data_IF_743832458633
#
_entry.id   IF_743832458633
#
_cell.length_a   1.000
_cell.length_b   1.000
_cell.length_c   1.000
_cell.angle_alpha   90.00
_cell.angle_beta   90.00
_cell.angle_gamma   90.00
#
_symmetry.space_group_name_H-M   'P 1'
#
loop_
_entity.id
_entity.type
_entity.pdbx_description
1 polymer ?
#
# COMPACT_ATOMS: atom_id res chain seq x y z
N UNK A 1 31.64 6.93 -21.20
CA UNK A 1 30.27 7.44 -20.76
C UNK A 1 30.17 8.56 -20.71
N UNK A 2 30.20 9.63 -20.52
CA UNK A 2 29.78 11.13 -20.20
C UNK A 2 28.61 11.04 -19.35
N UNK A 3 28.24 11.13 -17.96
CA UNK A 3 26.53 10.88 -17.54
C UNK A 3 26.05 12.47 -18.08
N UNK A 4 24.89 12.12 -18.45
CA UNK A 4 24.19 13.75 -18.90
C UNK A 4 23.69 14.20 -17.64
N UNK A 5 24.49 15.03 -17.32
CA UNK A 5 24.33 16.16 -16.19
C UNK A 5 23.04 17.20 -16.37
N UNK A 6 22.05 17.53 -15.47
CA UNK A 6 21.22 18.52 -15.70
C UNK A 6 21.74 20.12 -15.65
N UNK A 7 20.49 20.87 -15.68
CA UNK A 7 21.19 22.30 -15.53
C UNK A 7 21.61 22.81 -14.37
N UNK A 8 21.43 21.91 -13.33
CA UNK A 8 22.41 22.26 -12.15
C UNK A 8 23.63 21.81 -12.09
N UNK A 9 24.06 20.87 -12.64
CA UNK A 9 25.28 20.10 -12.59
C UNK A 9 25.29 18.59 -12.20
N UNK A 10 24.11 18.40 -11.63
CA UNK A 10 23.70 17.50 -10.65
C UNK A 10 23.88 15.91 -11.56
N UNK A 11 23.94 14.99 -11.23
CA UNK A 11 24.29 13.47 -12.34
C UNK A 11 22.96 12.90 -11.83
N UNK A 12 21.97 12.72 -12.99
CA UNK A 12 20.80 12.07 -13.29
C UNK A 12 20.84 10.53 -12.71
N UNK A 13 22.20 10.13 -12.78
CA UNK A 13 22.48 8.78 -12.39
C UNK A 13 22.92 8.66 -11.07
N UNK A 14 22.34 9.28 -10.10
CA UNK A 14 23.11 8.83 -8.92
C UNK A 14 21.83 8.03 -8.33
N UNK A 15 20.15 7.60 -8.64
CA UNK A 15 19.68 6.84 -8.46
C UNK A 15 19.33 5.68 -9.13
N UNK A 16 19.99 5.63 -10.66
CA UNK A 16 19.90 4.35 -11.66
C UNK A 16 20.56 3.15 -11.20
N UNK A 17 19.42 1.88 -10.91
CA UNK A 17 19.56 0.62 -10.54
C UNK A 17 19.87 -0.11 -11.47
N UNK A 18 21.11 -1.19 -11.91
CA UNK A 18 21.63 -1.72 -12.70
C UNK A 18 20.42 -3.22 -12.83
N UNK A 19 19.89 -3.20 -13.05
CA UNK A 19 18.52 -4.23 -13.48
C UNK A 19 18.67 -5.22 -14.47
N UNK A 20 20.07 -5.21 -15.33
CA UNK A 20 19.87 -6.00 -16.58
C UNK A 20 20.05 -7.62 -16.91
N UNK A 21 20.58 -7.94 -15.51
CA UNK A 21 20.53 -9.09 -15.35
C UNK A 21 18.90 -9.78 -14.59
N UNK A 22 18.36 -8.42 -14.19
CA UNK A 22 17.04 -9.13 -13.08
C UNK A 22 15.79 -8.20 -13.41
N UNK A 23 15.38 -8.79 -14.86
CA UNK A 23 14.15 -7.63 -15.51
C UNK A 23 12.84 -7.65 -15.05
N UNK A 24 12.04 -6.79 -14.78
CA UNK A 24 10.45 -7.15 -14.35
C UNK A 24 10.24 -8.08 -15.08
N UNK A 25 9.07 -8.79 -14.42
CA UNK A 25 8.36 -9.98 -15.37
C UNK A 25 7.92 -9.10 -16.26
N UNK A 26 7.28 -10.09 -17.09
CA UNK A 26 6.71 -9.05 -18.51
C UNK A 26 7.79 -8.27 -19.20
N UNK A 27 9.07 -8.46 -18.94
CA UNK A 27 10.03 -8.00 -19.72
C UNK A 27 11.12 -9.18 -20.09
N UNK A 28 11.48 -8.95 -21.90
CA UNK A 28 12.13 -10.06 -22.19
C UNK A 28 13.83 -9.10 -22.41
N UNK A 29 14.34 -8.09 -22.50
CA UNK A 29 15.27 -8.05 -22.35
C UNK A 29 15.45 -6.16 -22.07
N UNK A 30 16.47 -5.55 -22.06
CA UNK A 30 16.30 -4.46 -21.76
C UNK A 30 16.08 -3.22 -22.18
N UNK A 31 16.19 -3.38 -23.57
CA UNK A 31 15.67 -2.59 -24.59
C UNK A 31 14.36 -2.24 -24.31
N UNK A 32 13.43 -3.18 -23.86
CA UNK A 32 11.98 -2.88 -23.55
C UNK A 32 11.92 -2.06 -22.65
N UNK A 33 13.23 -1.88 -21.63
CA UNK A 33 12.69 -0.84 -20.78
C UNK A 33 13.28 0.92 -21.20
N UNK A 34 13.94 0.58 -22.22
CA UNK A 34 14.63 1.83 -22.52
C UNK A 34 13.92 2.29 -23.77
N UNK A 35 14.21 1.77 -24.94
CA UNK A 35 13.93 1.87 -26.11
C UNK A 35 12.30 1.43 -26.96
N UNK A 36 12.25 0.33 -26.03
CA UNK A 36 10.97 -0.81 -27.24
C UNK A 36 10.05 -0.56 -25.72
N UNK A 37 9.91 0.33 -25.27
CA UNK A 37 8.79 0.26 -23.82
C UNK A 37 7.36 0.07 -24.16
N UNK A 38 7.10 -1.32 -23.73
CA UNK A 38 5.17 -1.52 -24.10
C UNK A 38 4.47 -0.59 -23.11
N UNK A 39 3.66 0.53 -24.52
CA UNK A 39 2.73 1.41 -23.91
C UNK A 39 1.68 0.70 -22.60
N UNK A 40 1.00 2.08 -21.90
CA UNK A 40 -0.21 1.84 -21.49
C UNK A 40 -1.34 1.31 -22.24
N UNK A 41 -1.96 0.54 -21.98
CA UNK A 41 -4.03 0.02 -22.78
C UNK A 41 -4.45 1.44 -22.84
N UNK A 42 -4.38 1.55 -24.11
CA UNK A 42 -5.81 2.55 -24.41
C UNK A 42 -6.94 2.86 -23.03
N UNK A 43 -7.56 3.44 -22.69
CA UNK A 43 -8.76 3.57 -22.08
C UNK A 43 -9.67 2.67 -23.06
N UNK A 44 -10.24 1.71 -22.13
CA UNK A 44 -11.53 0.81 -22.61
C UNK A 44 -12.97 1.61 -22.49
N UNK A 45 -13.53 1.34 -23.36
CA UNK A 45 -15.00 1.84 -23.55
C UNK A 45 -16.27 0.74 -23.07
N UNK A 46 -17.09 1.55 -22.15
CA UNK A 46 -18.29 0.79 -21.69
C UNK A 46 -19.16 0.31 -22.74
N UNK A 47 -19.29 -1.02 -22.78
CA UNK A 47 -20.30 -1.55 -23.37
C UNK A 47 -21.73 -1.07 -23.45
N UNK A 48 -21.97 -0.63 -22.38
CA UNK A 48 -23.16 -0.26 -21.82
C UNK A 48 -22.81 0.62 -20.49
N UNK A 49 -24.77 0.66 -20.10
CA UNK A 49 -24.29 1.70 -18.90
C UNK A 49 -24.03 0.98 -17.37
N UNK A 50 -23.46 1.44 -17.07
CA UNK A 50 -22.32 1.23 -15.56
C UNK A 50 -23.52 0.58 -14.33
N UNK A 51 -23.29 -0.97 -14.50
CA UNK A 51 -24.95 -1.29 -13.32
C UNK A 51 -24.54 -1.13 -12.00
N UNK A 52 -25.85 -0.47 -11.39
CA UNK A 52 -25.64 -0.47 -10.23
C UNK A 52 -25.65 -1.05 -9.28
N UNK A 53 -25.16 -1.06 -7.77
CA UNK A 53 -25.05 -1.83 -6.54
C UNK A 53 -26.39 -2.27 -6.44
N UNK A 54 -26.76 -3.50 -6.18
CA UNK A 54 -28.08 -3.60 -6.40
C UNK A 54 -28.78 -3.04 -4.80
N UNK A 55 -29.84 -2.97 -4.62
CA UNK A 55 -30.43 -2.50 -3.63
C UNK A 55 -30.02 -2.70 -2.09
N UNK A 56 -29.79 -2.19 -0.75
CA UNK A 56 -29.70 -2.99 -0.05
C UNK A 56 -30.89 -3.99 0.52
N UNK A 57 -31.77 -3.65 0.59
CA UNK A 57 -32.86 -4.88 0.55
C UNK A 57 -32.78 -6.04 0.01
N UNK A 58 -31.67 -6.59 -1.44
CA UNK A 58 -31.75 -7.33 -2.37
C UNK A 58 -29.66 -8.05 -1.67
N UNK A 59 -29.03 -6.71 -0.98
CA UNK A 59 -27.75 -7.51 -1.03
C UNK A 59 -27.88 -8.39 0.15
N UNK A 60 -27.51 -9.69 -0.24
CA UNK A 60 -28.08 -11.15 1.10
C UNK A 60 -26.87 -12.08 0.89
N UNK A 61 -26.37 -12.63 1.82
CA UNK A 61 -24.91 -13.70 1.71
C UNK A 61 -24.39 -13.06 1.16
N UNK A 62 -23.91 -13.90 0.00
CA UNK A 62 -22.70 -13.74 -1.12
C UNK A 62 -22.97 -12.85 -1.81
N UNK A 63 -23.55 -11.73 -1.78
CA UNK A 63 -23.85 -10.52 -2.97
C UNK A 63 -22.75 -10.22 -3.97
N UNK A 64 -21.38 -9.91 -3.41
CA UNK A 64 -20.24 -9.29 -4.34
C UNK A 64 -20.14 -10.19 -5.55
N UNK A 65 -19.58 -11.30 -4.76
CA UNK A 65 -19.44 -12.50 -6.13
C UNK A 65 -20.52 -12.05 -6.91
N UNK A 66 -21.79 -12.59 -6.62
CA UNK A 66 -22.87 -12.71 -7.56
C UNK A 66 -23.22 -11.44 -8.58
N UNK A 67 -22.86 -10.11 -7.63
CA UNK A 67 -22.35 -8.91 -8.65
C UNK A 67 -21.00 -8.62 -9.44
N UNK A 68 -20.21 -9.49 -8.74
CA UNK A 68 -18.92 -9.33 -10.02
C UNK A 68 -18.99 -9.98 -10.67
N UNK A 69 -19.96 -11.26 -11.04
CA UNK A 69 -20.11 -12.12 -12.03
C UNK A 69 -20.92 -11.25 -13.10
N UNK A 70 -21.36 -10.49 -12.80
CA UNK A 70 -22.53 -9.62 -13.87
C UNK A 70 -21.71 -8.52 -14.65
N UNK A 71 -20.27 -8.16 -14.30
CA UNK A 71 -19.25 -6.96 -14.39
C UNK A 71 -18.35 -7.40 -15.56
N UNK A 72 -18.08 -6.67 -16.46
CA UNK A 72 -16.92 -6.78 -17.38
C UNK A 72 -15.90 -6.42 -16.82
N UNK A 73 -14.46 -7.43 -16.28
CA UNK A 73 -14.03 -6.91 -15.89
C UNK A 73 -12.67 -6.15 -17.19
N UNK A 74 -12.85 -6.02 -18.17
CA UNK A 74 -12.26 -5.35 -18.87
C UNK A 74 -12.78 -3.84 -19.32
N UNK A 75 -13.94 -3.76 -18.93
CA UNK A 75 -14.66 -2.57 -19.23
C UNK A 75 -15.08 -1.82 -18.35
N UNK A 76 -15.29 -2.56 -16.94
CA UNK A 76 -16.37 -2.03 -16.23
C UNK A 76 -15.37 -2.61 -14.79
N UNK A 77 -14.27 -2.45 -14.82
CA UNK A 77 -13.22 -2.87 -14.03
C UNK A 77 -13.15 -1.42 -13.04
N UNK A 78 -13.40 -0.69 -13.10
CA UNK A 78 -13.50 0.68 -11.73
C UNK A 78 -14.42 0.41 -11.21
N UNK A 79 -15.84 -0.22 -11.34
CA UNK A 79 -16.74 -0.58 -10.60
C UNK A 79 -16.00 -1.61 -9.50
N UNK A 80 -15.28 -2.61 -10.39
CA UNK A 80 -15.16 -3.95 -9.68
C UNK A 80 -14.27 -3.63 -8.55
N UNK A 81 -13.43 -2.74 -8.62
CA UNK A 81 -12.12 -1.95 -7.24
C UNK A 81 -12.94 -1.10 -6.61
N UNK A 82 -14.00 0.26 -6.77
CA UNK A 82 -14.75 0.54 -5.95
C UNK A 82 -15.66 -0.31 -5.08
N UNK A 83 -16.20 -1.42 -5.46
CA UNK A 83 -17.04 -2.43 -4.73
C UNK A 83 -16.07 -3.05 -3.78
N UNK A 84 -14.94 -3.91 -3.91
CA UNK A 84 -14.20 -4.35 -3.33
C UNK A 84 -13.45 -3.91 -2.02
N UNK A 85 -13.06 -2.53 -2.75
CA UNK A 85 -12.30 -2.02 -1.83
C UNK A 85 -13.15 -1.06 -1.03
N UNK A 86 -14.67 -0.67 -0.84
CA UNK A 86 -15.03 0.29 0.02
C UNK A 86 -16.43 -1.08 0.68
N UNK A 87 -16.62 -2.00 -0.12
CA UNK A 87 -17.21 -2.97 1.12
C UNK A 87 -16.00 -3.94 1.44
N UNK A 88 -15.22 -4.04 1.26
CA UNK A 88 -14.07 -5.49 1.88
C UNK A 88 -13.23 -4.75 2.58
N UNK A 89 -12.79 -3.87 2.54
CA UNK A 89 -11.59 -2.88 3.03
C UNK A 89 -11.91 -2.23 4.53
N UNK A 90 -11.54 -2.61 4.92
CA UNK A 90 -11.19 -1.71 6.47
C UNK A 90 -9.98 -1.08 6.93
N UNK A 91 -9.80 0.34 7.75
CA UNK A 91 -8.97 1.12 7.84
C UNK A 91 -7.95 0.27 8.53
N UNK A 92 -8.09 -0.83 9.27
CA UNK A 92 -7.41 -1.51 9.55
C UNK A 92 -6.07 -1.95 8.79
N UNK A 93 -7.16 -2.87 7.66
CA UNK A 93 -5.79 -3.68 6.34
C UNK A 93 -4.91 -2.43 5.33
N UNK A 94 -5.81 -1.34 5.59
CA UNK A 94 -5.27 -0.37 4.52
C UNK A 94 -4.40 0.15 5.55
N UNK A 95 -4.15 0.31 6.39
CA UNK A 95 -2.96 0.78 7.21
C UNK A 95 -1.99 -0.21 7.14
N UNK A 96 -2.11 -1.41 7.47
CA UNK A 96 -1.00 -2.39 7.22
C UNK A 96 -0.82 -2.75 5.37
N UNK A 97 -1.62 -2.28 4.57
CA UNK A 97 -1.07 -2.16 3.38
C UNK A 97 -0.08 -0.97 2.73
N UNK A 98 -0.99 0.32 3.58
CA UNK A 98 0.28 1.23 3.65
C UNK A 98 1.61 1.02 4.03
N UNK A 99 1.26 0.87 5.47
CA UNK A 99 2.62 0.99 5.54
C UNK A 99 3.73 -0.28 5.23
N UNK A 100 3.47 -1.36 5.16
CA UNK A 100 4.00 -2.28 4.31
C UNK A 100 4.36 -1.78 2.74
N UNK A 101 3.75 -1.57 2.21
CA UNK A 101 3.86 -0.87 0.88
C UNK A 101 5.27 0.33 0.85
N UNK A 102 5.14 1.23 1.99
CA UNK A 102 5.89 2.44 1.97
C UNK A 102 7.01 1.28 2.38
N UNK A 103 7.84 0.36 3.64
CA UNK A 103 8.52 -0.23 3.92
C UNK A 103 9.43 -0.89 2.50
N UNK A 104 8.39 -1.49 1.56
CA UNK A 104 9.21 -1.94 0.46
C UNK A 104 9.98 -0.73 -0.49
N UNK A 105 9.29 0.56 -0.54
CA UNK A 105 9.32 1.55 -1.47
C UNK A 105 10.46 2.38 -1.06
N UNK A 106 10.63 2.03 0.69
CA UNK A 106 12.16 2.77 0.72
C UNK A 106 13.44 1.83 1.11
N UNK A 107 13.33 0.42 0.15
CA UNK A 107 14.31 -0.27 0.03
C UNK A 107 15.31 0.43 -1.34
N UNK A 108 14.91 1.09 -2.02
CA UNK A 108 15.56 1.59 -2.95
C UNK A 108 16.31 2.89 -2.64
N UNK A 109 17.28 3.33 -2.75
CA UNK A 109 18.06 4.74 -2.81
C UNK A 109 17.02 5.74 -2.84
N UNK A 110 16.41 5.95 -4.33
CA UNK A 110 15.53 7.00 -4.89
C UNK A 110 14.66 6.90 -3.52
N UNK A 111 13.65 5.75 -3.75
CA UNK A 111 12.32 5.93 -2.41
C UNK A 111 12.52 6.56 -1.21
N UNK A 112 13.59 5.65 -0.73
CA UNK A 112 14.46 6.48 0.84
C UNK A 112 14.67 7.83 0.51
N UNK A 113 15.58 8.33 -0.66
CA UNK A 113 16.17 9.71 -0.34
C UNK A 113 14.39 10.42 -0.84
N UNK A 114 13.62 10.34 -1.60
CA UNK A 114 12.31 10.96 -1.39
C UNK A 114 12.04 11.16 -0.60
N UNK A 115 11.51 10.19 0.22
CA UNK A 115 10.18 9.88 1.50
C UNK A 115 10.95 10.18 2.55
N UNK A 116 12.46 10.18 2.73
CA UNK A 116 13.18 10.73 3.73
C UNK A 116 12.97 12.40 3.71
N UNK A 117 13.07 12.94 2.36
CA UNK A 117 13.30 14.34 2.52
C UNK A 117 12.53 15.57 3.26
N UNK A 118 11.29 14.93 3.04
CA UNK A 118 9.79 16.25 3.75
C UNK A 118 10.00 15.54 4.96
N UNK A 119 10.89 14.74 5.72
CA UNK A 119 10.29 14.26 7.23
C UNK A 119 8.77 14.14 7.73
N UNK A 120 8.18 13.82 7.32
CA UNK A 120 6.74 14.03 7.25
C UNK A 120 6.09 12.53 7.93
N UNK A 121 7.15 11.59 7.75
CA UNK A 121 6.98 10.26 8.28
C UNK A 121 6.93 10.21 9.32
N UNK A 122 7.59 10.94 10.71
CA UNK A 122 8.07 11.02 11.84
C UNK A 122 7.79 12.22 12.40
N UNK A 123 7.38 13.19 11.63
CA UNK A 123 6.84 14.72 12.19
C UNK A 123 5.55 14.92 12.47
N UNK A 124 5.35 14.56 11.52
CA UNK A 124 3.66 14.36 11.15
C UNK A 124 3.02 13.15 10.60
N UNK A 125 3.45 11.83 11.34
CA UNK A 125 2.90 10.87 10.53
C UNK A 125 1.31 10.37 9.95
N UNK A 126 0.46 10.81 11.22
CA UNK A 126 -0.53 10.07 10.57
C UNK A 126 -1.41 11.28 9.81
N UNK A 127 -1.07 12.87 9.87
CA UNK A 127 -1.40 13.17 8.42
C UNK A 127 -1.26 12.85 7.40
N UNK A 128 0.59 12.36 7.23
CA UNK A 128 0.60 12.25 5.75
C UNK A 128 -0.03 10.57 5.52
N UNK A 129 -0.12 9.58 6.70
CA UNK A 129 -1.30 8.56 6.25
C UNK A 129 -2.52 8.77 5.87
N UNK A 130 -3.33 9.40 6.35
CA UNK A 130 -4.81 9.72 6.15
C UNK A 130 -4.62 10.95 4.85
N UNK A 131 -3.62 11.60 4.73
CA UNK A 131 -3.37 12.50 3.44
C UNK A 131 -2.98 11.64 2.04
N UNK A 132 -2.42 10.66 2.26
CA UNK A 132 -2.07 9.25 1.05
C UNK A 132 -3.27 8.75 1.13
N UNK A 133 -3.63 8.10 2.23
CA UNK A 133 -4.73 7.38 1.86
C UNK A 133 -6.17 7.85 1.35
N UNK A 134 -6.51 9.44 1.36
CA UNK A 134 -7.83 9.70 1.23
C UNK A 134 -7.34 9.88 -0.53
N UNK A 135 -6.07 10.20 -0.94
CA UNK A 135 -5.88 10.18 -2.29
C UNK A 135 -6.04 9.15 -3.15
N UNK A 136 -5.80 8.09 -2.17
CA UNK A 136 -5.42 6.84 -2.69
C UNK A 136 -7.29 6.22 -3.22
N UNK A 137 -7.97 6.30 -2.27
CA UNK A 137 -9.44 5.98 -2.11
C UNK A 137 -9.79 6.66 -2.81
N UNK A 138 -9.37 8.03 -3.30
CA UNK A 138 -10.45 8.85 -4.26
C UNK A 138 -10.27 7.98 -5.82
N UNK A 139 -9.31 7.70 -6.02
CA UNK A 139 -8.58 7.51 -7.30
C UNK A 139 -9.35 5.80 -7.60
N UNK A 140 -9.98 5.28 -6.28
CA UNK A 140 -10.76 3.81 -5.91
C UNK A 140 -12.42 4.25 -6.29
N UNK A 141 -12.89 5.00 -5.80
CA UNK A 141 -13.94 5.78 -5.56
C UNK A 141 -14.59 6.62 -6.92
N UNK A 142 -13.35 7.36 -7.37
CA UNK A 142 -14.48 7.96 -8.78
C UNK A 142 -14.11 6.91 -9.69
N UNK A 143 -12.87 6.53 -9.71
CA UNK A 143 -12.13 5.47 -10.76
C UNK A 143 -11.46 6.60 -11.53
N UNK A 144 -10.57 5.28 -12.29
CA UNK A 144 -9.48 5.70 -12.98
C UNK A 144 -9.26 6.75 -13.74
N UNK A 145 -10.64 7.14 -14.74
CA UNK A 145 -10.38 7.90 -15.71
C UNK A 145 -11.18 8.75 -15.17
N UNK A 146 -12.01 9.11 -13.98
CA UNK A 146 -12.51 10.35 -13.38
C UNK A 146 -12.11 11.61 -13.53
N UNK A 147 -12.49 12.19 -13.94
CA UNK A 147 -11.80 14.02 -13.39
C UNK A 147 -11.48 14.45 -12.04
N UNK A 148 -11.61 13.86 -11.03
CA UNK A 148 -11.80 14.15 -9.77
C UNK A 148 -10.52 13.04 -9.39
N UNK A 149 -10.29 11.89 -10.16
CA UNK A 149 -9.31 11.06 -9.76
C UNK A 149 -8.09 11.85 -10.45
N UNK A 150 -7.93 12.26 -12.31
CA UNK A 150 -7.14 13.34 -12.79
C UNK A 150 -6.32 14.29 -11.89
N UNK A 151 -7.42 15.09 -11.34
CA UNK A 151 -7.38 16.03 -10.74
C UNK A 151 -6.53 15.96 -9.39
N UNK A 152 -6.74 14.76 -8.51
CA UNK A 152 -6.09 14.17 -7.34
C UNK A 152 -4.40 14.01 -7.55
N UNK A 153 -4.43 12.43 -9.17
CA UNK A 153 -3.21 12.72 -9.59
C UNK A 153 -2.59 13.79 -9.97
N UNK A 154 -3.16 14.45 -10.56
CA UNK A 154 -2.04 16.09 -10.69
C UNK A 154 -1.35 16.69 -9.65
N UNK A 155 -2.16 16.76 -8.70
CA UNK A 155 -1.63 17.56 -7.06
C UNK A 155 -0.32 16.23 -6.72
N UNK A 156 -0.33 15.36 -7.05
CA UNK A 156 0.46 13.89 -6.71
C UNK A 156 1.88 14.22 -7.46
N UNK A 157 1.52 15.15 -9.39
CA UNK A 157 2.43 15.01 -9.97
C UNK A 157 3.43 16.20 -9.62
N UNK A 158 2.66 17.37 -9.54
CA UNK A 158 3.50 18.76 -8.74
C UNK A 158 4.16 18.12 -7.39
N UNK A 159 3.81 17.36 -6.71
CA UNK A 159 4.61 17.58 -5.54
C UNK A 159 5.68 16.05 -5.49
N UNK A 160 5.78 15.30 -6.54
CA UNK A 160 6.87 14.56 -7.13
C UNK A 160 7.75 15.26 -7.79
N UNK A 161 7.41 16.45 -8.42
CA UNK A 161 8.08 17.53 -9.59
C UNK A 161 8.67 18.62 -8.56
N UNK A 162 8.14 18.98 -7.40
CA UNK A 162 8.63 19.78 -6.34
C UNK A 162 9.82 18.89 -5.68
N UNK A 163 9.85 17.75 -5.56
CA UNK A 163 10.57 16.76 -5.25
C UNK A 163 11.97 16.68 -5.48
N UNK A 164 12.02 16.27 -7.08
CA UNK A 164 13.02 16.03 -8.19
C UNK A 164 13.39 16.63 -8.20
N UNK A 165 13.26 18.07 -8.36
CA UNK A 165 14.47 19.36 -8.68
C UNK A 165 14.92 19.46 -7.30
N UNK A 166 15.04 19.01 -6.44
CA UNK A 166 15.77 18.92 -5.40
C UNK A 166 16.50 17.58 -5.01
N UNK A 167 16.21 16.68 -5.52
CA UNK A 167 16.67 15.40 -5.43
C UNK A 167 16.37 14.25 -7.02
N UNK A 168 17.38 14.84 -7.92
CA UNK A 168 17.15 14.58 -9.32
C UNK A 168 17.67 12.91 -9.49
N UNK A 169 17.00 12.28 -10.25
CA UNK A 169 16.97 10.80 -10.01
C UNK A 169 16.34 10.07 -9.31
N UNK A 170 15.21 10.41 -8.36
CA UNK A 170 14.09 10.18 -7.47
C UNK A 170 13.05 9.62 -8.01
N UNK A 171 12.82 9.74 -8.97
CA UNK A 171 11.38 9.36 -10.00
C UNK A 171 11.20 8.89 -11.76
N UNK A 172 12.67 8.57 -11.75
CA UNK A 172 12.98 8.53 -12.82
C UNK A 172 12.90 7.12 -13.67
N UNK A 173 12.85 6.15 -12.47
CA UNK A 173 12.59 4.73 -12.66
C UNK A 173 11.06 4.11 -12.38
N UNK A 174 10.49 4.13 -13.57
CA UNK A 174 8.73 3.43 -13.34
C UNK A 174 8.38 2.28 -12.68
N UNK A 175 9.37 1.23 -12.59
CA UNK A 175 9.35 -0.14 -11.96
C UNK A 175 9.31 0.69 -10.25
N UNK A 176 9.81 1.06 -9.86
CA UNK A 176 9.74 2.13 -8.31
C UNK A 176 8.79 2.25 -8.08
N UNK A 177 7.95 3.46 -8.87
CA UNK A 177 6.81 4.03 -8.49
C UNK A 177 5.07 2.97 -8.98
N UNK A 178 5.80 1.98 -9.81
CA UNK A 178 4.49 0.67 -10.15
C UNK A 178 4.36 0.09 -8.72
N UNK A 179 5.19 -0.05 -7.99
CA UNK A 179 5.13 -0.78 -6.56
C UNK A 179 4.57 -0.32 -5.70
N UNK A 180 4.22 1.33 -5.50
CA UNK A 180 3.13 1.43 -4.90
C UNK A 180 1.03 1.53 -5.34
N UNK A 181 1.86 1.03 -6.06
CA UNK A 181 -0.12 0.88 -6.52
C UNK A 181 -0.27 -0.92 -6.84
N UNK A 182 0.89 -1.49 -7.20
CA UNK A 182 0.69 -3.20 -7.13
C UNK A 182 0.93 -3.40 -5.59
N UNK A 183 1.17 -2.86 -4.59
CA UNK A 183 1.39 -2.96 -3.49
C UNK A 183 0.15 -3.32 -3.02
N UNK A 184 -0.72 -2.02 -3.14
CA UNK A 184 -2.46 -2.17 -2.96
C UNK A 184 -3.13 -3.35 -3.72
N UNK A 185 -2.95 -3.83 -4.74
CA UNK A 185 -3.49 -3.99 -5.34
C UNK A 185 -3.50 -5.58 -5.32
N UNK A 186 -2.44 -6.38 -4.53
CA UNK A 186 -2.40 -7.34 -4.43
C UNK A 186 -2.06 -7.71 -2.68
N UNK A 187 -1.71 -6.70 -1.79
CA UNK A 187 -1.66 -7.29 -0.90
C UNK A 187 -2.50 -8.32 0.21
N UNK A 188 -3.86 -7.94 -0.03
CA UNK A 188 -5.01 -8.93 0.60
C UNK A 188 -4.73 -10.05 0.13
N UNK A 189 -4.52 -10.56 -1.34
CA UNK A 189 -3.77 -12.01 -1.34
C UNK A 189 -2.75 -12.64 -1.09
N UNK A 190 -1.60 -11.93 -0.92
CA UNK A 190 -0.33 -11.57 -0.06
C UNK A 190 -0.52 -12.48 1.29
N UNK A 191 -1.34 -11.32 1.72
CA UNK A 191 -1.68 -12.03 3.42
C UNK A 191 -2.42 -13.00 3.34
N UNK A 192 -3.33 -12.90 2.24
CA UNK A 192 -4.16 -15.01 2.61
C UNK A 192 -3.00 -16.20 2.72
N UNK A 193 -2.38 -15.80 1.50
CA UNK A 193 -1.79 -16.42 1.08
C UNK A 193 -0.32 -16.79 2.17
N UNK A 194 0.14 -15.66 3.16
CA UNK A 194 1.00 -15.46 4.19
C UNK A 194 0.44 -16.30 5.05
N UNK A 195 -1.25 -16.03 5.56
CA UNK A 195 -1.87 -16.72 6.69
C UNK A 195 -1.97 -18.27 6.20
N UNK A 196 -2.13 -18.59 5.45
CA UNK A 196 -3.11 -19.97 4.59
C UNK A 196 -4.34 -20.28 4.85
N UNK A 197 -4.94 -18.67 4.38
CA UNK A 197 -6.45 -18.66 4.40
C UNK A 197 -6.47 -19.89 3.60
N UNK A 198 -8.27 -19.94 3.50
CA UNK A 198 -8.91 -21.00 2.70
C UNK A 198 -9.21 -20.83 1.53
N UNK A 199 -9.64 -19.06 1.04
CA UNK A 199 -9.40 -18.87 0.02
C UNK A 199 -8.49 -18.07 -0.39
N UNK A 200 -7.03 -18.32 -1.41
CA UNK A 200 -6.40 -17.62 -1.27
C UNK A 200 -6.06 -16.66 -2.78
N UNK A 201 -7.03 -16.82 -3.74
CA UNK A 201 -6.96 -15.83 -4.68
C UNK A 201 -8.60 -15.43 -4.76
N UNK A 202 -8.29 -13.98 -5.23
CA UNK A 202 -8.99 -13.14 -5.22
C UNK A 202 -10.60 -13.30 -6.06
N UNK A 203 -11.54 -12.98 -6.38
CA UNK A 203 -12.37 -13.58 -7.54
C UNK A 203 -11.73 -13.52 -8.61
N UNK A 204 -12.01 -14.15 -9.85
CA UNK A 204 -11.83 -13.93 -11.24
C UNK A 204 -11.53 -12.64 -12.08
N UNK A 205 -12.93 -12.08 -11.85
CA UNK A 205 -13.26 -10.68 -12.75
C UNK A 205 -12.64 -9.79 -11.61
N UNK A 206 -12.16 -9.76 -10.61
CA UNK A 206 -11.11 -8.48 -9.81
C UNK A 206 -9.95 -8.94 -9.98
N UNK A 207 -9.56 -10.24 -10.14
CA UNK A 207 -8.22 -10.79 -10.19
C UNK A 207 -7.45 -9.93 -12.14
N UNK A 208 -8.89 -9.50 -12.59
CA UNK A 208 -8.31 -9.21 -14.29
C UNK A 208 -8.69 -8.05 -14.47
N UNK A 209 -9.74 -7.26 -13.48
CA UNK A 209 -9.89 -6.17 -13.47
C UNK A 209 -8.54 -4.92 -12.58
N UNK A 210 -7.59 -5.95 -11.56
CA UNK A 210 -6.59 -4.91 -10.96
C UNK A 210 -5.35 -5.09 -11.62
N UNK A 211 -4.69 -5.55 -12.81
CA UNK A 211 -3.78 -4.65 -13.55
C UNK A 211 -4.26 -3.77 -14.56
N UNK A 212 -5.57 -3.45 -14.74
CA UNK A 212 -6.09 -3.07 -15.59
C UNK A 212 -6.07 -1.78 -15.03
N UNK A 213 -7.10 -1.80 -14.44
CA UNK A 213 -6.93 -0.36 -13.03
C UNK A 213 -6.01 0.38 -12.96
N UNK A 214 -5.02 -0.29 -12.16
CA UNK A 214 -3.68 0.04 -11.47
C UNK A 214 -2.78 0.67 -12.84
N UNK A 215 -2.87 0.13 -13.97
CA UNK A 215 -1.64 0.44 -15.28
C UNK A 215 -2.38 1.80 -15.45
N UNK A 216 -3.83 1.75 -15.35
CA UNK A 216 -4.24 3.05 -15.83
C UNK A 216 -4.31 4.29 -15.10
N UNK A 217 -4.30 4.11 -14.06
CA UNK A 217 -4.15 5.28 -12.62
C UNK A 217 -2.49 5.37 -12.98
N UNK A 218 -1.58 4.83 -13.16
CA UNK A 218 -0.05 5.03 -13.28
C UNK A 218 0.21 5.48 -14.47
N UNK A 219 -0.31 5.07 -15.18
CA UNK A 219 -0.11 5.85 -16.99
C UNK A 219 -0.19 7.23 -17.05
N UNK A 220 -1.02 7.96 -15.94
CA UNK A 220 -0.87 9.61 -15.79
C UNK A 220 -0.04 10.39 -14.71
N UNK A 221 0.41 9.07 -13.70
CA UNK A 221 1.78 9.65 -12.94
C UNK A 221 3.38 10.09 -13.98
N UNK A 222 3.74 10.99 -13.89
CA UNK A 222 5.03 11.89 -14.97
C UNK A 222 5.91 11.05 -13.91
N UNK A 223 7.31 10.53 -14.87
CA UNK A 223 8.09 10.14 -14.56
C UNK A 223 9.49 11.40 -14.69
N UNK A 224 10.76 12.00 -14.04
CA UNK A 224 11.61 12.60 -14.29
C UNK A 224 12.33 12.24 -15.89
N UNK A 225 12.41 13.25 -16.51
CA UNK A 225 12.03 14.84 -16.07
C UNK A 225 10.49 14.82 -16.81
N UNK A 226 10.41 16.03 -16.42
CA UNK A 226 8.58 16.11 -17.16
C UNK A 226 8.33 16.74 -18.52
N UNK A 227 9.60 16.09 -19.51
CA UNK A 227 9.09 16.31 -20.94
C UNK A 227 7.91 15.43 -21.30
N UNK A 228 7.34 14.80 -20.67
CA UNK A 228 6.36 14.03 -20.83
C UNK A 228 6.39 12.55 -21.94
N UNK A 229 7.63 12.54 -21.74
CA UNK A 229 8.39 10.98 -22.75
C UNK A 229 8.24 9.92 -22.33
N UNK A 230 8.19 9.70 -20.62
CA UNK A 230 7.68 8.37 -19.77
C UNK A 230 6.74 8.66 -18.53
N UNK A 231 5.68 7.35 -18.07
CA UNK A 231 5.05 7.78 -17.32
C UNK A 231 5.34 6.25 -16.53
N UNK A 232 4.61 6.26 -15.56
CA UNK A 232 4.44 4.99 -14.47
C UNK A 232 3.79 3.73 -14.83
N UNK A 233 3.00 4.08 -16.46
CA UNK A 233 2.33 2.75 -16.80
C UNK A 233 3.19 2.28 -17.77
N UNK A 234 3.85 2.81 -18.07
CA UNK A 234 5.17 2.06 -19.13
C UNK A 234 5.66 0.19 -18.81
N UNK A 235 5.70 -1.00 -19.16
CA UNK A 235 5.93 -1.66 -18.51
C UNK A 235 5.20 -2.56 -17.82
N UNK A 236 3.96 -2.01 -17.38
CA UNK A 236 2.95 -2.10 -16.24
C UNK A 236 2.60 -3.96 -16.52
N UNK A 237 2.64 -4.64 -15.14
CA UNK A 237 1.69 -6.04 -15.62
C UNK A 237 0.33 -5.92 -16.65
N UNK A 238 0.02 -7.12 -16.90
CA UNK A 238 -1.04 -7.00 -18.19
C UNK A 238 -2.20 -7.74 -17.16
N UNK A 239 -1.54 -9.13 -16.66
CA UNK A 239 -2.53 -9.94 -16.07
C UNK A 239 -2.01 -10.07 -14.48
N UNK A 240 -2.95 -11.08 -13.82
CA UNK A 240 -3.05 -11.03 -12.45
C UNK A 240 -1.56 -11.82 -11.98
N UNK A 241 -1.12 -12.72 -12.51
CA UNK A 241 0.65 -13.70 -12.56
C UNK A 241 1.13 -12.53 -12.75
N UNK A 242 1.39 -11.84 -14.19
CA UNK A 242 2.36 -10.50 -14.10
C UNK A 242 2.74 -9.82 -12.47
N UNK A 243 1.26 -9.09 -12.11
CA UNK A 243 1.35 -8.36 -11.05
C UNK A 243 1.71 -9.40 -9.67
N UNK A 244 1.43 -10.91 -9.96
CA UNK A 244 1.94 -11.32 -8.35
C UNK A 244 3.77 -11.53 -8.77
N UNK A 245 3.93 -11.62 -9.77
CA UNK A 245 5.28 -12.16 -10.25
C UNK A 245 6.24 -11.15 -9.69
N UNK A 246 5.49 -9.66 -10.02
CA UNK A 246 6.25 -8.36 -10.24
C UNK A 246 6.63 -8.03 -8.24
N UNK A 247 4.97 -8.27 -8.07
CA UNK A 247 5.21 -7.80 -6.51
C UNK A 247 6.37 -9.11 -5.38
N UNK A 248 6.24 -10.66 -5.76
CA UNK A 248 7.17 -10.92 -5.62
C UNK A 248 8.72 -10.87 -5.92
N UNK A 249 9.11 -10.35 -7.47
CA UNK A 249 10.53 -9.84 -7.63
C UNK A 249 11.23 -8.53 -6.97
N UNK A 250 9.98 -7.38 -6.84
CA UNK A 250 10.29 -6.66 -6.57
C UNK A 250 11.00 -6.94 -4.68
N UNK A 251 10.53 -7.28 -3.96
CA UNK A 251 10.84 -7.79 -2.88
C UNK A 251 12.25 -8.94 -2.86
N UNK A 252 12.73 -9.45 -3.79
CA UNK A 252 13.55 -10.16 -3.84
C UNK A 252 14.84 -9.84 -4.96
N UNK A 253 14.49 -8.41 -5.00
CA UNK A 253 16.04 -7.73 -5.32
C UNK A 253 17.23 -7.11 -4.42
N UNK A 254 18.57 -7.33 -4.89
CA UNK A 254 19.51 -7.31 -3.89
C UNK A 254 19.48 -5.65 -3.75
N UNK A 255 18.65 -5.09 -3.09
CA UNK A 255 18.95 -3.89 -2.54
C UNK A 255 20.20 -3.34 -1.47
N UNK A 256 20.36 -4.31 -1.11
CA UNK A 256 21.65 -4.56 -0.21
C UNK A 256 22.78 -4.33 -1.06
N UNK A 257 23.32 -4.19 -1.65
CA UNK A 257 24.11 -4.24 -3.21
C UNK A 257 24.65 -2.98 -3.83
N UNK A 258 22.99 -2.22 -3.64
CA UNK A 258 22.64 -0.86 -4.55
C UNK A 258 22.78 0.28 -3.59
N UNK A 259 22.24 0.03 -1.92
CA UNK A 259 21.93 1.31 -1.18
C UNK A 259 23.45 1.34 -0.14
N UNK A 260 23.69 2.42 -0.71
CA UNK A 260 24.71 3.38 0.46
C UNK A 260 24.24 3.17 1.99
N UNK A 261 25.84 3.30 2.78
CA UNK A 261 25.08 3.26 4.15
C UNK A 261 24.20 4.25 4.62
N UNK A 262 24.64 5.12 3.90
CA UNK A 262 23.15 6.89 3.68
C UNK A 262 21.83 6.43 3.67
N UNK A 263 21.78 5.85 2.55
CA UNK A 263 20.86 5.78 1.94
C UNK A 263 19.29 4.31 3.02
N UNK A 264 20.70 3.37 3.41
CA UNK A 264 20.28 2.32 4.16
C UNK A 264 19.87 3.16 5.41
N UNK A 265 20.60 4.03 6.27
CA UNK A 265 20.09 5.13 7.67
C UNK A 265 18.19 5.04 7.13
N UNK A 266 18.76 6.19 6.28
CA UNK A 266 17.23 6.61 5.70
C UNK A 266 15.96 5.79 5.58
N UNK A 267 16.58 4.49 5.08
CA UNK A 267 15.23 3.76 5.12
C UNK A 267 14.58 2.92 6.09
N UNK A 268 15.99 2.69 6.98
CA UNK A 268 15.92 2.39 8.42
C UNK A 268 15.00 3.24 9.33
N UNK A 269 15.39 4.26 9.31
CA UNK A 269 14.38 5.38 9.82
C UNK A 269 12.91 5.69 9.52
N UNK A 270 12.87 5.38 8.36
CA UNK A 270 11.39 5.36 7.81
C UNK A 270 10.57 4.08 7.61
N UNK A 271 11.06 2.78 7.79
CA UNK A 271 10.53 1.67 8.26
C UNK A 271 10.20 1.85 9.50
N UNK A 272 10.70 2.28 10.44
CA UNK A 272 10.48 2.56 11.66
C UNK A 272 9.35 3.39 12.18
N UNK A 273 9.40 4.25 11.93
CA UNK A 273 8.61 5.49 11.95
C UNK A 273 6.90 5.35 11.34
N UNK A 274 7.41 4.35 9.64
CA UNK A 274 5.92 3.50 9.46
C UNK A 274 5.31 2.69 10.68
N UNK A 275 6.60 1.59 11.13
CA UNK A 275 6.41 0.64 11.99
C UNK A 275 5.38 1.33 13.71
N UNK A 276 6.14 2.12 14.04
CA UNK A 276 5.57 3.00 15.40
C UNK A 276 4.25 4.46 14.66
N UNK A 277 3.94 4.50 13.46
CA UNK A 277 2.90 4.95 13.23
C UNK A 277 1.37 4.03 13.43
N UNK A 278 1.95 2.77 13.01
CA UNK A 278 1.09 1.66 12.66
C UNK A 278 0.47 1.70 13.72
N UNK A 279 1.59 1.28 14.70
CA UNK A 279 1.66 0.56 16.41
C UNK A 279 0.55 1.73 16.92
N UNK A 280 0.91 3.13 16.72
CA UNK A 280 0.47 4.13 17.50
C UNK A 280 -1.14 4.03 17.50
N UNK A 281 -1.74 4.19 16.21
CA UNK A 281 -2.80 4.63 15.67
C UNK A 281 -4.14 3.44 16.23
N UNK A 282 -3.41 1.27 16.23
CA UNK A 282 -4.10 0.66 16.28
C UNK A 282 -4.08 0.12 17.11
N UNK A 283 -3.12 0.54 18.37
CA UNK A 283 -2.82 -0.29 19.36
C UNK A 283 -2.28 0.46 20.53
N UNK A 284 -3.15 0.15 21.74
CA UNK A 284 -2.84 0.91 23.08
C UNK A 284 -1.23 0.67 23.69
N UNK A 285 -1.38 1.52 24.41
CA UNK A 285 0.37 2.13 24.58
C UNK A 285 1.15 0.86 25.22
N UNK A 286 0.39 -0.29 25.42
CA UNK A 286 0.61 -1.60 26.49
C UNK A 286 0.78 -2.39 24.89
N UNK A 287 -0.02 -2.55 24.01
CA UNK A 287 -0.10 -3.32 23.19
C UNK A 287 0.65 -3.05 21.83
N UNK A 288 1.52 -1.91 21.87
CA UNK A 288 2.37 -1.06 20.85
C UNK A 288 3.28 -2.33 20.18
N UNK A 289 4.07 -3.29 20.89
CA UNK A 289 4.85 -3.92 20.92
C UNK A 289 4.17 -5.19 20.06
N UNK A 290 2.94 -5.51 19.78
CA UNK A 290 2.21 -6.85 19.23
C UNK A 290 1.81 -5.98 17.78
N UNK A 291 1.64 -4.28 17.97
CA UNK A 291 1.21 -4.00 16.39
C UNK A 291 2.94 -3.83 15.73
N UNK A 292 3.85 -3.79 16.01
CA UNK A 292 5.27 -4.10 15.93
C UNK A 292 5.48 -5.49 15.18
N UNK A 293 4.79 -6.13 15.98
CA UNK A 293 5.09 -8.01 15.26
C UNK A 293 4.30 -8.10 14.71
N UNK A 294 2.81 -7.56 14.37
CA UNK A 294 2.12 -7.71 13.34
C UNK A 294 2.69 -7.25 11.98
N UNK A 295 3.21 -6.04 11.50
CA UNK A 295 4.13 -5.63 10.65
C UNK A 295 5.16 -6.19 10.48
N UNK A 296 6.02 -6.78 11.57
CA UNK A 296 7.08 -7.51 11.17
C UNK A 296 6.91 -8.78 10.76
N UNK A 297 5.59 -9.13 10.84
CA UNK A 297 5.35 -10.94 10.34
C UNK A 297 4.71 -10.60 8.64
N UNK A 298 4.10 -9.41 8.16
CA UNK A 298 3.48 -9.26 6.87
C UNK A 298 5.10 -8.30 5.69
N UNK A 299 5.82 -8.02 6.55
CA UNK A 299 7.19 -7.64 5.70
C UNK A 299 8.20 -9.30 5.87
N UNK A 300 8.51 -9.31 4.54
CA UNK A 300 9.35 -10.24 4.18
C UNK A 300 10.77 -10.57 4.35
N UNK A 301 11.18 -11.56 4.92
CA UNK A 301 12.19 -11.39 5.55
C UNK A 301 13.60 -10.47 5.29
N UNK A 302 14.11 -10.74 4.07
CA UNK A 302 14.81 -9.95 2.87
C UNK A 302 14.81 -8.56 3.04
N UNK A 303 13.25 -8.00 2.96
CA UNK A 303 12.85 -6.53 3.58
C UNK A 303 13.37 -5.89 4.49
N UNK A 304 13.36 -6.95 5.59
CA UNK A 304 13.53 -6.71 6.99
C UNK A 304 14.96 -6.77 7.48
N UNK A 305 15.37 -6.82 6.65
CA UNK A 305 17.28 -7.24 6.99
C UNK A 305 17.47 -6.29 6.33
N UNK A 306 17.12 -5.44 5.15
CA UNK A 306 17.64 -4.47 4.48
C UNK A 306 17.37 -2.94 4.86
N UNK A 307 16.46 -2.97 5.65
CA UNK A 307 15.96 -2.29 6.38
C UNK A 307 16.32 -1.89 7.95
N UNK A 308 16.69 -3.36 8.60
CA UNK A 308 17.24 -3.46 9.71
C UNK A 308 16.76 -2.93 10.95
N UNK A 309 15.03 -3.76 10.73
CA UNK A 309 13.94 -3.51 11.59
C UNK A 309 13.78 -4.52 11.93
N UNK A 310 14.68 -5.84 12.23
CA UNK A 310 14.70 -6.94 13.19
C UNK A 310 13.57 -8.16 12.68
N UNK A 311 13.64 -9.15 13.15
CA UNK A 311 12.43 -10.38 13.06
C UNK A 311 11.05 -10.53 13.70
N UNK A 312 10.11 -10.51 13.45
CA UNK A 312 9.08 -11.24 14.42
C UNK A 312 9.77 -12.51 15.08
N UNK A 313 8.52 -12.23 16.83
CA UNK A 313 8.90 -13.44 17.33
C UNK A 313 8.38 -14.75 16.74
N UNK A 314 9.09 -15.51 16.99
CA UNK A 314 8.43 -16.67 16.06
C UNK A 314 7.06 -17.45 16.75
N UNK A 315 6.96 -17.51 17.85
CA UNK A 315 5.42 -17.65 18.66
C UNK A 315 4.52 -16.64 18.10
N UNK A 316 4.91 -15.31 18.50
CA UNK A 316 3.89 -14.03 18.24
C UNK A 316 3.58 -14.09 16.34
N UNK A 317 4.41 -14.67 15.82
CA UNK A 317 4.09 -14.41 14.54
C UNK A 317 3.17 -15.17 13.49
N UNK A 318 3.36 -17.04 14.22
CA UNK A 318 2.60 -17.82 14.63
C UNK A 318 1.10 -17.61 14.74
N UNK A 319 0.79 -16.62 16.07
CA UNK A 319 -0.48 -16.21 16.33
C UNK A 319 -0.68 -14.97 15.52
N UNK A 320 -0.20 -14.15 14.72
CA UNK A 320 -0.63 -13.24 13.76
C UNK A 320 -1.28 -14.00 12.69
N UNK A 321 -0.20 -15.01 12.10
CA UNK A 321 -0.70 -15.41 11.12
C UNK A 321 -2.01 -16.58 11.16
N UNK A 322 -2.31 -16.89 12.05
CA UNK A 322 -3.80 -18.19 12.61
C UNK A 322 -4.30 -16.68 13.02
N UNK A 323 -4.43 -15.38 13.63
CA UNK A 323 -5.26 -14.22 13.61
C UNK A 323 -6.01 -13.74 12.44
N UNK A 324 -5.13 -13.46 11.44
CA UNK A 324 -4.99 -13.44 9.69
C UNK A 324 -6.07 -13.93 9.11
N UNK A 325 -5.76 -15.60 9.63
CA UNK A 325 -6.21 -16.98 9.00
C UNK A 325 -7.39 -16.71 8.98
N UNK A 326 -7.77 -16.54 10.49
CA UNK A 326 -9.02 -16.89 11.28
C UNK A 326 -9.94 -15.38 10.60
N UNK A 327 -9.39 -14.40 10.40
CA UNK A 327 -10.12 -13.52 10.02
C UNK A 327 -10.82 -13.47 8.65
N UNK A 328 -9.90 -14.13 7.66
CA UNK A 328 -9.93 -14.33 6.36
C UNK A 328 -11.24 -15.87 6.07
N UNK A 329 -10.76 -16.88 6.97
CA UNK A 329 -11.82 -17.90 6.74
C UNK A 329 -13.40 -17.23 7.30
N UNK A 330 -13.50 -16.74 8.10
CA UNK A 330 -14.33 -16.03 8.82
C UNK A 330 -15.04 -15.32 7.78
N UNK A 331 -14.59 -14.55 7.15
CA UNK A 331 -15.38 -13.21 6.11
C UNK A 331 -15.55 -14.53 5.10
N UNK A 332 -15.06 -15.43 4.58
CA UNK A 332 -15.30 -16.10 3.56
C UNK A 332 -16.71 -16.80 3.79
N UNK A 333 -16.98 -17.22 4.99
CA UNK A 333 -18.08 -17.97 5.18
C UNK A 333 -19.24 -17.03 5.40
N UNK A 334 -19.30 -15.41 6.20
CA UNK A 334 -20.43 -14.93 7.02
C UNK A 334 -20.97 -14.08 5.50
N UNK A 335 -22.19 -13.77 5.60
CA UNK A 335 -22.72 -12.68 4.33
C UNK A 335 -21.97 -11.84 4.42
N UNK A 336 -21.95 -11.41 3.18
CA UNK A 336 -21.15 -10.16 2.96
C UNK A 336 -21.79 -8.81 3.26
N UNK A 337 -20.92 -7.76 3.36
CA UNK A 337 -21.19 -6.67 4.30
C UNK A 337 -22.62 -5.51 2.82
N UNK A 338 -23.52 -5.59 3.89
CA UNK A 338 -24.59 -4.69 3.11
C UNK A 338 -24.60 -3.29 2.68
N UNK A 339 -23.61 -2.68 3.06
CA UNK A 339 -23.22 -1.48 3.26
C UNK A 339 -21.70 -1.13 3.17
N UNK A 340 -21.91 0.09 2.18
CA UNK A 340 -19.92 0.01 2.18
C UNK A 340 -19.15 1.11 3.21
N UNK A 341 -18.61 -0.40 4.06
CA UNK A 341 -18.42 0.02 5.70
C UNK A 341 -17.23 0.98 5.34
N UNK A 342 -16.50 0.93 4.32
CA UNK A 342 -15.23 1.85 3.93
C UNK A 342 -15.33 3.03 3.99
N UNK A 343 -16.45 3.42 3.21
CA UNK A 343 -16.96 4.47 2.84
C UNK A 343 -17.61 5.91 3.54
N UNK A 344 -18.11 5.53 4.90
CA UNK A 344 -17.88 6.44 6.25
C UNK A 344 -16.97 7.09 6.70
N UNK A 345 -15.91 6.04 7.11
CA UNK A 345 -14.84 6.44 7.37
C UNK A 345 -14.20 7.60 6.32
N UNK A 346 -13.93 7.06 5.27
CA UNK A 346 -13.27 7.76 3.86
C UNK A 346 -14.59 9.30 3.74
N UNK A 347 -15.43 9.42 4.14
CA UNK A 347 -16.22 10.73 4.10
C UNK A 347 -15.40 11.56 5.51
N UNK A 348 -15.88 11.35 6.48
CA UNK A 348 -15.91 11.35 7.49
C UNK A 348 -14.13 12.36 7.37
N UNK A 349 -12.75 11.45 7.03
CA UNK A 349 -11.40 12.25 6.95
C UNK A 349 -11.61 13.40 6.24
N UNK A 350 -12.52 13.32 5.05
CA UNK A 350 -12.46 14.39 3.75
C UNK A 350 -13.08 16.12 4.79
N UNK A 351 -13.28 16.03 6.13
CA UNK A 351 -14.00 17.14 7.09
C UNK A 351 -12.72 17.12 7.84
N UNK A 352 -11.90 16.50 8.03
CA UNK A 352 -10.57 16.58 8.74
C UNK A 352 -10.40 18.00 8.86
N UNK A 353 -9.55 18.50 9.96
CA UNK A 353 -8.90 19.66 9.88
C UNK A 353 -7.32 19.13 9.71
N UNK A 354 -6.94 18.87 8.28
CA UNK A 354 -5.48 18.20 8.64
C UNK A 354 -4.54 18.18 9.44
N UNK A 355 -4.45 19.86 9.43
CA UNK A 355 -2.99 20.41 10.35
C UNK A 355 -3.04 20.22 12.02
N UNK A 356 -4.40 19.19 12.21
CA UNK A 356 -4.42 19.14 14.01
C UNK A 356 -4.59 17.45 14.05
N UNK A 357 -4.38 16.73 12.68
CA UNK A 357 -4.99 14.79 13.01
C UNK A 357 -3.99 14.47 14.03
N UNK A 358 -2.36 14.63 13.80
CA UNK A 358 -1.57 14.23 15.17
C UNK A 358 -2.23 14.27 16.27
N UNK A 359 -2.37 15.97 16.68
CA UNK A 359 -2.93 15.99 17.73
C UNK A 359 -4.06 15.02 18.42
N UNK A 360 -5.16 15.18 17.56
CA UNK A 360 -6.20 14.70 17.59
C UNK A 360 -5.97 13.55 18.01
N UNK A 361 -5.37 12.24 17.18
CA UNK A 361 -5.24 11.11 17.61
C UNK A 361 -3.97 10.41 18.53
N UNK A 362 -2.92 11.82 19.02
CA UNK A 362 -2.58 11.45 20.04
C UNK A 362 -3.37 11.78 21.56
N UNK A 363 -4.08 12.67 21.55
CA UNK A 363 -5.02 13.10 22.66
C UNK A 363 -6.45 11.99 22.46
N UNK A 364 -6.38 11.43 21.59
CA UNK A 364 -7.89 9.80 21.26
C UNK A 364 -6.81 9.38 22.39
N UNK A 365 -5.51 8.76 22.24
CA UNK A 365 -4.90 7.58 22.70
C UNK A 365 -4.84 7.95 24.44
N UNK A 366 -4.26 8.87 24.48
CA UNK A 366 -4.05 9.57 26.13
C UNK A 366 -5.60 9.41 26.80
N UNK A 367 -6.08 9.52 26.22
CA UNK A 367 -8.00 9.02 26.92
C UNK A 367 -7.78 7.80 26.91
N UNK A 368 -7.84 6.86 25.83
CA UNK A 368 -8.11 5.61 25.88
C UNK A 368 -7.25 5.08 27.02
N UNK A 369 -5.85 5.09 26.92
CA UNK A 369 -4.83 4.02 27.10
C UNK A 369 -5.13 4.47 28.41
N UNK A 370 -5.66 5.69 29.09
CA UNK A 370 -6.20 5.58 30.85
C UNK A 370 -6.64 4.21 31.43
N UNK A 371 -7.66 4.00 30.95
CA UNK A 371 -9.10 3.42 30.82
C UNK A 371 -8.40 1.71 30.61
N UNK A 372 -7.30 1.45 29.91
CA UNK A 372 -6.88 0.39 29.07
C UNK A 372 -5.97 0.13 30.18
N UNK A 373 -4.87 0.61 30.62
CA UNK A 373 -4.10 1.04 31.99
C UNK A 373 -4.84 0.82 33.16
N UNK A 374 -6.62 1.34 33.86
CA UNK A 374 -6.55 1.27 35.00
C UNK A 374 -6.94 -0.63 34.60
N UNK A 375 -7.70 -1.01 33.44
CA UNK A 375 -8.54 -2.43 33.08
C UNK A 375 -7.18 -3.37 33.49
N UNK A 376 -6.07 -3.29 32.87
CA UNK A 376 -4.83 -4.20 32.77
C UNK A 376 -4.36 -4.33 34.14
N UNK A 377 -4.12 -2.78 34.82
CA UNK A 377 -3.61 -2.80 36.36
C UNK A 377 -4.63 -3.79 37.19
N UNK A 378 -5.99 -3.79 36.73
CA UNK A 378 -7.28 -4.67 37.89
C UNK A 378 -6.77 -6.17 37.28
N UNK A 379 -6.98 -6.52 36.13
CA UNK A 379 -6.42 -7.07 35.62
C UNK A 379 -5.40 -8.31 35.95
N UNK A 380 -4.03 -7.57 36.17
CA UNK A 380 -2.80 -8.06 36.93
C UNK A 380 -3.03 -7.75 38.15
N UNK A 381 -3.63 -6.94 39.26
CA UNK A 381 -4.05 -7.42 40.23
C UNK A 381 -5.03 -8.26 40.63
N UNK A 382 -5.76 -9.00 39.72
CA UNK A 382 -7.23 -9.90 39.99
C UNK A 382 -6.17 -11.10 39.66
N UNK A 383 -5.41 -11.25 39.12
CA UNK A 383 -4.14 -12.43 38.30
C UNK A 383 -2.98 -12.80 39.95
N UNK A 384 -2.57 -11.88 40.52
CA UNK A 384 -1.99 -11.52 41.11
C UNK A 384 -2.44 -12.05 42.77
N UNK A 385 -3.75 -11.61 43.34
CA UNK A 385 -4.51 -11.75 43.74
C UNK A 385 -4.99 -13.74 43.91
N UNK A 386 -5.42 -14.02 42.54
CA UNK A 386 -5.64 -15.36 42.02
C UNK A 386 -4.57 -16.48 42.64
N UNK A 387 -3.44 -15.93 42.09
CA UNK A 387 -2.49 -16.79 42.25
C UNK A 387 -1.94 -16.60 43.92
N UNK A 388 -2.13 -15.37 44.82
CA UNK A 388 -1.71 -15.89 46.41
C UNK A 388 -2.52 -16.39 46.95
N UNK A 389 -4.50 -16.39 46.48
CA UNK A 389 -5.23 -17.35 47.40
C UNK A 389 -5.46 -18.52 46.96
N UNK A 390 -4.29 -19.05 46.00
CA UNK A 390 -4.21 -20.31 45.80
C UNK A 390 -3.07 -21.02 45.27
N UNK A 391 -1.78 -20.54 46.16
CA UNK A 391 -0.79 -20.86 45.79
C UNK A 391 -0.33 -20.57 47.03
#
# INVERSE_FOLDING_TARGET
MSGSKDWHGKNLASYKLDISNRLPPGTEDIDQLTEDARQPRLPAKLKRPLPEWPPVSQRKGKWISRYFDQLDPETEYDQLIRTANFFTGTSFAVAIGYCSTFIHLTQTPAGAAAIHSTGKSWRVPHQRFYETQNRFLDWMWYGSGSQETKDSIEAVNKLHAGLWRRLPGTFSTPWEGQMSVIGSAYFETFLRKLAGARNQEPHPHLAAAWPIWAERVLAQFNTEPLDGSWNYGVNFPRNWEELEAFYKWYQELPFDQWTSVDDRKKGHKLAVAFIEEFSTCWFPRQLRWLGRQVLLTVVTPKVRDQQQIGHPNPIIERFVKLGFKIMFDLTDILPDPTKPDLLEEYQAVKNWEWHKIDDKVNDSWKRHSRHIDIAFATCIILLAAFVLAWG
#
